data_IF_512630435245
#
_entry.id   IF_512630435245
#
_cell.length_a   1.000
_cell.length_b   1.000
_cell.length_c   1.000
_cell.angle_alpha   90.00
_cell.angle_beta   90.00
_cell.angle_gamma   90.00
#
_symmetry.space_group_name_H-M   'P 1'
#
loop_
_entity.id
_entity.type
_entity.pdbx_description
1 polymer ?
#
# COMPACT_ATOMS: atom_id res chain seq x y z
N UNK A 1 -30.53 47.38 -46.04
CA UNK A 1 -31.52 46.28 -45.39
C UNK A 1 -31.24 46.18 -43.82
N UNK A 2 -30.62 46.52 -42.58
CA UNK A 2 -30.67 45.51 -41.51
C UNK A 2 -31.26 44.27 -40.84
N UNK A 3 -29.84 43.75 -40.91
CA UNK A 3 -30.79 42.32 -39.78
C UNK A 3 -28.98 42.71 -38.93
N UNK A 4 -28.83 42.51 -37.57
CA UNK A 4 -30.00 41.78 -36.51
C UNK A 4 -29.69 41.51 -35.88
N UNK A 5 -28.88 41.07 -34.56
CA UNK A 5 -29.22 40.90 -32.91
C UNK A 5 -28.99 39.21 -33.30
N UNK A 6 -27.59 38.71 -32.44
CA UNK A 6 -27.73 37.80 -31.55
C UNK A 6 -26.03 37.90 -30.54
N UNK A 7 -26.73 38.86 -29.39
CA UNK A 7 -26.12 38.48 -28.20
C UNK A 7 -26.51 37.42 -27.62
N UNK A 8 -25.46 36.11 -27.21
CA UNK A 8 -25.40 34.83 -26.81
C UNK A 8 -24.32 35.05 -25.62
N UNK A 9 -24.23 35.25 -24.44
CA UNK A 9 -22.95 34.80 -23.78
C UNK A 9 -23.29 33.42 -23.34
N UNK A 10 -22.04 32.78 -23.91
CA UNK A 10 -21.76 31.67 -22.90
C UNK A 10 -20.35 31.94 -22.30
N UNK A 11 -20.10 32.36 -21.35
CA UNK A 11 -19.28 31.96 -19.73
C UNK A 11 -19.16 30.60 -19.76
N UNK A 12 -18.50 29.70 -20.62
CA UNK A 12 -18.21 28.57 -20.47
C UNK A 12 -17.12 28.46 -19.10
N UNK A 13 -17.85 28.67 -18.57
CA UNK A 13 -17.29 28.33 -16.84
C UNK A 13 -17.19 26.19 -17.16
N UNK A 14 -15.99 26.17 -17.49
CA UNK A 14 -15.74 24.36 -17.31
C UNK A 14 -15.47 24.27 -16.06
N UNK A 15 -16.19 24.63 -14.95
CA UNK A 15 -16.60 23.10 -13.94
C UNK A 15 -16.24 21.95 -14.47
N UNK A 16 -15.22 21.71 -14.51
CA UNK A 16 -14.43 20.30 -14.24
C UNK A 16 -14.73 19.71 -13.36
N UNK A 17 -15.61 19.49 -12.64
CA UNK A 17 -15.80 18.74 -11.41
C UNK A 17 -14.93 17.79 -11.82
N UNK A 18 -14.21 17.24 -10.39
CA UNK A 18 -14.57 15.76 -9.98
C UNK A 18 -13.81 15.13 -10.52
N UNK A 19 -12.22 14.72 -9.85
CA UNK A 19 -11.25 13.54 -10.40
C UNK A 19 -9.76 13.39 -9.78
N UNK A 20 -9.17 14.21 -9.17
CA UNK A 20 -8.07 14.43 -8.73
C UNK A 20 -8.24 14.22 -7.00
N UNK A 21 -8.62 13.15 -7.44
CA UNK A 21 -8.43 12.25 -6.00
C UNK A 21 -6.92 11.52 -6.29
N UNK A 22 -6.21 12.81 -5.78
CA UNK A 22 -3.98 12.26 -5.93
C UNK A 22 -4.41 10.33 -5.73
N UNK A 23 -3.95 9.94 -6.59
CA UNK A 23 -3.58 8.63 -6.65
C UNK A 23 -2.35 8.95 -6.06
N UNK A 24 -1.76 9.38 -5.11
CA UNK A 24 -0.77 9.43 -4.49
C UNK A 24 0.26 8.01 -4.94
N UNK A 25 1.26 8.30 -5.38
CA UNK A 25 2.28 7.70 -6.11
C UNK A 25 2.85 6.20 -4.43
N UNK A 26 2.26 5.39 -4.40
CA UNK A 26 1.68 4.65 -3.31
C UNK A 26 3.72 4.43 -3.04
N UNK A 27 4.33 4.81 -2.49
CA UNK A 27 5.82 5.06 -2.95
C UNK A 27 5.79 3.07 -2.30
N UNK A 28 6.77 2.25 -2.72
CA UNK A 28 6.50 0.87 -2.78
C UNK A 28 7.58 0.47 -1.03
N UNK A 29 7.75 1.53 -0.90
CA UNK A 29 8.44 1.51 0.57
C UNK A 29 7.42 1.90 1.90
N UNK A 30 6.13 2.48 1.34
CA UNK A 30 5.08 2.68 2.53
C UNK A 30 4.52 1.41 2.77
N UNK A 31 4.64 0.18 1.99
CA UNK A 31 4.08 -0.91 2.06
C UNK A 31 5.01 -1.67 3.09
N UNK A 32 6.04 -1.58 3.22
CA UNK A 32 7.09 -2.21 4.11
C UNK A 32 6.99 -1.46 5.27
N UNK A 33 6.62 -0.13 5.71
CA UNK A 33 6.48 0.69 7.09
C UNK A 33 4.98 0.27 7.60
N UNK A 34 4.24 0.01 6.53
CA UNK A 34 3.14 -0.58 7.16
C UNK A 34 2.94 -1.78 7.90
N UNK A 35 3.72 -2.87 6.97
CA UNK A 35 3.50 -4.39 7.21
C UNK A 35 4.94 -4.13 8.64
N UNK A 36 5.99 -3.37 9.19
CA UNK A 36 6.56 -3.16 9.91
C UNK A 36 5.90 -2.92 11.08
N UNK A 37 4.80 -2.01 10.96
CA UNK A 37 3.68 -0.79 11.73
C UNK A 37 2.53 -2.75 12.61
N UNK A 38 2.55 -2.97 11.76
CA UNK A 38 1.51 -4.59 11.58
C UNK A 38 2.08 -5.66 12.78
N UNK A 39 3.62 -6.12 12.42
CA UNK A 39 4.30 -7.07 13.17
C UNK A 39 4.68 -6.49 14.22
N UNK A 40 5.37 -4.69 14.50
CA UNK A 40 5.32 -4.51 15.46
C UNK A 40 4.51 -4.42 16.68
N UNK A 41 3.18 -4.21 16.19
CA UNK A 41 1.81 -4.45 16.92
C UNK A 41 1.32 -5.99 17.23
N UNK A 42 1.44 -6.78 16.30
CA UNK A 42 1.07 -7.84 16.86
C UNK A 42 2.24 -8.69 17.96
N UNK A 43 3.18 -8.41 17.69
CA UNK A 43 3.93 -8.88 18.63
C UNK A 43 4.06 -8.46 19.86
N UNK A 44 3.73 -7.11 19.88
CA UNK A 44 3.51 -6.29 21.55
C UNK A 44 2.14 -6.53 22.08
N UNK A 45 0.70 -7.12 21.26
CA UNK A 45 -0.48 -7.31 21.58
C UNK A 45 -0.18 -8.90 21.97
N UNK A 46 0.41 -10.03 21.79
CA UNK A 46 0.86 -11.12 22.21
C UNK A 46 1.81 -11.29 23.51
N UNK A 47 3.03 -10.09 23.30
CA UNK A 47 3.54 -10.08 24.52
C UNK A 47 2.74 -9.60 25.48
N UNK A 48 1.61 -8.80 25.22
CA UNK A 48 0.85 -8.17 26.19
C UNK A 48 0.01 -8.91 26.97
N UNK A 49 -0.74 -10.05 25.71
CA UNK A 49 -1.54 -11.04 26.44
C UNK A 49 -0.68 -12.16 27.37
N UNK A 50 0.76 -12.34 26.81
CA UNK A 50 1.61 -13.31 27.57
C UNK A 50 1.65 -12.37 29.11
N UNK A 51 1.94 -11.63 29.03
CA UNK A 51 2.14 -10.40 30.41
C UNK A 51 1.01 -10.84 31.10
N UNK A 52 -0.34 -10.39 30.84
CA UNK A 52 -1.61 -11.11 31.90
C UNK A 52 -1.38 -12.48 32.19
N UNK A 53 -0.85 -13.08 31.44
CA UNK A 53 -1.14 -14.83 31.60
C UNK A 53 0.31 -14.73 32.91
N UNK A 54 1.06 -14.01 32.80
CA UNK A 54 2.19 -14.10 33.58
C UNK A 54 1.89 -13.64 34.84
N UNK A 55 1.39 -12.35 35.24
CA UNK A 55 0.35 -11.76 36.30
C UNK A 55 -0.81 -12.86 36.96
N UNK A 56 -1.11 -13.05 35.96
CA UNK A 56 -2.72 -14.04 36.39
C UNK A 56 -1.82 -15.64 37.26
N UNK A 57 -1.02 -15.76 36.57
CA UNK A 57 -0.50 -17.25 37.18
C UNK A 57 0.75 -17.39 38.49
N UNK A 58 1.12 -15.38 38.86
CA UNK A 58 1.67 -14.99 39.84
C UNK A 58 3.61 -15.60 39.83
N UNK A 59 3.30 -15.76 38.21
CA UNK A 59 4.75 -16.44 38.03
C UNK A 59 6.14 -15.38 38.31
N UNK A 60 7.14 -15.96 38.86
CA UNK A 60 7.85 -14.20 39.08
C UNK A 60 8.67 -14.31 37.78
N UNK A 61 8.37 -15.35 36.96
CA UNK A 61 10.04 -15.16 35.40
C UNK A 61 8.67 -14.84 34.41
N UNK A 62 9.28 -14.07 33.84
CA UNK A 62 8.45 -13.29 32.48
C UNK A 62 8.20 -14.60 31.39
N UNK A 63 7.77 -15.83 31.59
CA UNK A 63 7.48 -16.76 30.51
C UNK A 63 6.41 -16.65 29.09
N UNK A 64 5.34 -16.05 29.64
CA UNK A 64 4.31 -16.08 28.92
C UNK A 64 5.10 -14.67 28.66
N UNK A 65 4.98 -13.67 28.59
CA UNK A 65 5.52 -12.64 28.00
C UNK A 65 6.27 -13.16 26.95
N UNK A 66 7.36 -13.71 27.50
CA UNK A 66 8.75 -14.41 26.29
C UNK A 66 7.94 -15.59 24.93
N UNK A 67 6.56 -16.23 25.64
CA UNK A 67 6.29 -16.82 24.78
C UNK A 67 5.31 -16.41 23.95
N UNK A 68 4.76 -15.21 24.58
CA UNK A 68 3.93 -14.65 23.58
C UNK A 68 4.25 -13.75 22.44
N UNK A 69 5.46 -12.59 23.08
CA UNK A 69 6.38 -12.00 22.37
C UNK A 69 6.76 -12.99 20.78
N UNK A 70 7.41 -14.20 21.36
CA UNK A 70 8.24 -15.34 19.91
C UNK A 70 6.78 -15.48 19.52
N UNK A 71 5.88 -16.08 19.74
CA UNK A 71 4.70 -16.01 19.14
C UNK A 71 4.34 -15.50 17.69
N UNK A 72 3.61 -14.11 18.59
CA UNK A 72 3.66 -12.74 18.01
C UNK A 72 4.57 -12.19 16.90
N UNK A 73 5.80 -12.36 17.16
CA UNK A 73 6.92 -11.90 16.15
C UNK A 73 7.32 -13.21 15.30
N UNK A 74 6.85 -14.20 15.23
CA UNK A 74 7.07 -15.43 14.14
C UNK A 74 5.98 -15.53 13.41
N UNK A 75 4.79 -14.75 13.71
CA UNK A 75 3.55 -14.68 12.99
C UNK A 75 3.41 -13.43 11.98
N UNK A 76 3.76 -12.27 12.62
CA UNK A 76 4.09 -11.29 11.92
C UNK A 76 5.36 -11.04 10.84
N UNK A 77 6.14 -12.09 11.23
CA UNK A 77 7.10 -12.54 10.34
C UNK A 77 7.20 -12.93 9.17
N UNK A 78 6.35 -13.70 9.12
CA UNK A 78 5.54 -15.10 8.20
C UNK A 78 5.22 -14.07 7.28
N UNK A 79 4.12 -12.67 7.51
CA UNK A 79 3.01 -12.12 6.78
C UNK A 79 4.32 -10.91 5.98
N UNK A 80 5.26 -10.62 7.16
CA UNK A 80 6.25 -9.54 6.42
C UNK A 80 6.69 -10.12 5.17
N UNK A 81 7.19 -11.46 5.54
CA UNK A 81 8.11 -12.22 4.20
C UNK A 81 7.06 -12.70 3.34
N UNK A 82 5.84 -12.49 3.39
CA UNK A 82 5.02 -13.04 2.31
C UNK A 82 5.06 -12.23 1.91
N UNK A 83 4.96 -10.55 2.32
CA UNK A 83 4.52 -9.78 1.41
C UNK A 83 5.66 -8.95 0.81
N UNK A 84 6.50 -9.00 1.22
CA UNK A 84 8.23 -8.90 0.75
C UNK A 84 8.36 -9.49 -0.65
N UNK A 85 8.14 -11.56 -0.79
CA UNK A 85 8.54 -11.90 -1.79
C UNK A 85 6.99 -11.92 -2.75
N UNK A 86 6.10 -11.34 -2.22
CA UNK A 86 4.69 -10.89 -3.36
C UNK A 86 5.68 -9.70 -4.29
N UNK A 87 6.02 -8.63 -3.55
CA UNK A 87 6.55 -7.31 -4.34
C UNK A 87 7.88 -7.81 -5.05
N UNK A 88 8.45 -8.78 -5.08
CA UNK A 88 9.52 -9.01 -5.87
C UNK A 88 9.44 -9.69 -7.27
N UNK A 89 8.00 -10.52 -7.28
CA UNK A 89 7.47 -10.93 -8.45
C UNK A 89 6.77 -10.16 -9.47
N UNK A 90 7.04 -9.23 -9.24
CA UNK A 90 6.55 -8.10 -10.44
C UNK A 90 6.84 -8.44 -11.86
N UNK A 91 6.09 -8.67 -12.94
CA UNK A 91 6.65 -9.48 -14.19
C UNK A 91 6.90 -8.06 -14.91
N UNK A 92 8.18 -8.33 -15.26
CA UNK A 92 9.03 -7.25 -16.08
C UNK A 92 8.14 -6.97 -17.13
N UNK A 93 7.26 -6.12 -17.16
CA UNK A 93 6.57 -5.72 -18.74
C UNK A 93 7.53 -5.55 -19.25
N UNK A 94 7.78 -6.04 -20.44
CA UNK A 94 8.46 -5.79 -21.42
C UNK A 94 7.49 -4.90 -22.62
N UNK A 95 8.60 -3.63 -22.44
CA UNK A 95 7.52 -2.91 -23.60
C UNK A 95 7.18 -3.80 -25.04
N UNK A 96 5.98 -3.76 -25.16
CA UNK A 96 5.08 -4.16 -26.29
C UNK A 96 5.69 -3.34 -27.22
N UNK A 97 6.21 -4.30 -28.70
CA UNK A 97 6.70 -3.47 -29.73
C UNK A 97 6.64 -2.27 -30.23
N UNK A 98 7.34 -1.80 -30.27
CA UNK A 98 7.87 -1.08 -31.93
C UNK A 98 8.13 -1.58 -32.91
N UNK A 99 7.46 -2.12 -33.42
CA UNK A 99 7.34 -2.99 -34.85
C UNK A 99 8.43 -2.01 -35.38
N UNK A 100 9.83 -2.08 -36.20
CA UNK A 100 10.54 -1.66 -37.00
C UNK A 100 9.65 -1.38 -37.86
N UNK A 101 9.05 -0.35 -38.50
CA UNK A 101 8.78 0.18 -40.08
C UNK A 101 9.68 -0.64 -40.93
N UNK A 102 9.50 -2.07 -41.45
CA UNK A 102 10.04 -2.43 -42.78
C UNK A 102 9.47 -1.58 -43.86
N UNK A 103 10.01 -0.94 -44.27
CA UNK A 103 10.01 -0.52 -45.79
C UNK A 103 10.70 1.03 -46.17
N UNK A 104 12.02 0.73 -46.16
CA UNK A 104 13.10 1.98 -47.52
C UNK A 104 13.77 1.58 -47.52
N UNK A 105 13.69 0.87 -48.44
CA UNK A 105 14.77 0.39 -49.79
C UNK A 105 14.40 0.85 -50.94
N UNK A 106 15.11 1.82 -51.37
CA UNK A 106 15.60 2.52 -52.68
C UNK A 106 15.98 0.98 -53.58
#
# INVERSE_FOLDING_TARGET
MPNGLQDHSQDHLEANGTGDANQSDKRPWMKFVSAGIELAGTSLAMAAIGYAFDQYLGSKQPLGTAAGLLVGFGFGMYRFIRLALQSSNEPTYLPKHKKLDQDDTP
#
